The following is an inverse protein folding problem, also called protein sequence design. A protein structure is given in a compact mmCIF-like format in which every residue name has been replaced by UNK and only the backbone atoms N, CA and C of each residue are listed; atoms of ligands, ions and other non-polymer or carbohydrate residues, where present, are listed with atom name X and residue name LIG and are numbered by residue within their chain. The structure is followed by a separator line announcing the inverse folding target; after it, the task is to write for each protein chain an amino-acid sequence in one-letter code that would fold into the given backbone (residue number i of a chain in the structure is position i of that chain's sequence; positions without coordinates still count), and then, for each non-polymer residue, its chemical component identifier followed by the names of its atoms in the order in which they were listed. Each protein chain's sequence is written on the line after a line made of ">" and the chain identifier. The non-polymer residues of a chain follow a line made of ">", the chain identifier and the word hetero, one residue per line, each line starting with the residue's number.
data_IF_698061961323
#
_entry.id   IF_698061961323
#
_cell.length_a   1.000
_cell.length_b   1.000
_cell.length_c   1.000
_cell.angle_alpha   90.00
_cell.angle_beta   90.00
_cell.angle_gamma   90.00
#
_symmetry.space_group_name_H-M   'P 1'
#
loop_
_entity.id
_entity.type
_entity.pdbx_description
1 polymer ?
#
# COMPACT_ATOMS: atom_id res chain seq x y z
N UNK A 1 -55.28 -18.56 21.17
CA UNK A 1 -54.39 -17.15 20.50
C UNK A 1 -53.25 -17.19 20.98
N UNK A 2 -52.28 -17.49 20.11
CA UNK A 2 -51.07 -17.14 19.86
C UNK A 2 -50.87 -16.04 19.12
N UNK A 3 -50.09 -15.00 19.80
CA UNK A 3 -48.80 -14.35 18.77
C UNK A 3 -47.53 -13.62 19.60
N UNK A 4 -46.31 -14.28 19.84
CA UNK A 4 -45.84 -13.91 19.98
C UNK A 4 -45.74 -12.50 19.24
N UNK A 5 -45.01 -11.25 18.94
CA UNK A 5 -44.40 -10.33 18.14
C UNK A 5 -43.11 -10.25 18.38
N UNK A 6 -42.21 -10.98 17.26
CA UNK A 6 -40.88 -10.61 17.21
C UNK A 6 -40.35 -9.58 16.36
N UNK A 7 -40.03 -8.20 16.58
CA UNK A 7 -39.51 -7.31 15.47
C UNK A 7 -38.03 -7.91 15.20
N UNK A 8 -37.83 -7.65 14.06
CA UNK A 8 -36.73 -7.77 12.97
C UNK A 8 -36.19 -6.83 12.38
N UNK A 9 -35.14 -6.73 12.32
CA UNK A 9 -34.42 -5.18 11.67
C UNK A 9 -34.32 -5.51 10.49
N UNK A 10 -34.86 -4.85 9.46
CA UNK A 10 -34.62 -4.93 7.97
C UNK A 10 -33.21 -5.19 7.78
N UNK A 11 -32.81 -6.02 6.99
CA UNK A 11 -31.44 -6.22 6.47
C UNK A 11 -31.31 -5.10 5.41
N UNK A 12 -30.43 -4.32 5.28
CA UNK A 12 -30.02 -3.27 4.37
C UNK A 12 -28.94 -3.90 3.48
N UNK A 13 -29.76 -4.31 2.04
CA UNK A 13 -29.08 -4.62 0.89
C UNK A 13 -28.08 -3.57 0.25
N UNK A 14 -26.86 -3.44 -0.01
CA UNK A 14 -25.96 -2.42 0.09
C UNK A 14 -25.63 -2.84 -1.39
N UNK A 15 -25.74 -1.76 -2.87
CA UNK A 15 -25.92 -2.05 -4.44
C UNK A 15 -24.05 -2.65 -4.31
N UNK A 16 -23.91 -3.03 -4.92
CA UNK A 16 -22.06 -3.55 -5.07
C UNK A 16 -22.51 -2.78 -6.78
N UNK A 17 -21.41 -2.14 -6.60
CA UNK A 17 -20.55 -1.66 -8.03
C UNK A 17 -19.29 -1.35 -7.41
N UNK A 18 -18.14 -2.38 -7.53
CA UNK A 18 -17.02 -2.58 -7.10
C UNK A 18 -16.33 -1.70 -8.51
N UNK A 19 -15.66 -1.17 -8.55
CA UNK A 19 -14.84 -0.87 -9.65
C UNK A 19 -13.38 -1.47 -9.03
N UNK A 20 -12.68 -2.89 -9.20
CA UNK A 20 -11.71 -3.13 -8.58
C UNK A 20 -10.74 -2.33 -9.04
N UNK A 21 -9.47 -1.93 -9.10
CA UNK A 21 -8.38 -1.65 -9.37
C UNK A 21 -7.44 -2.83 -9.01
N UNK A 22 -7.05 -3.90 -9.69
CA UNK A 22 -5.85 -4.69 -9.39
C UNK A 22 -4.63 -3.96 -9.50
N UNK A 23 -3.53 -4.39 -8.45
CA UNK A 23 -2.49 -4.15 -8.75
C UNK A 23 -1.38 -4.76 -9.98
N UNK A 24 -1.19 -4.62 -10.67
CA UNK A 24 -0.58 -5.38 -11.70
C UNK A 24 0.74 -5.93 -11.48
N UNK A 25 1.15 -7.50 -11.57
CA UNK A 25 2.79 -8.10 -11.52
C UNK A 25 2.72 -8.66 -10.17
N UNK A 26 2.47 -9.90 -10.33
CA UNK A 26 3.34 -10.88 -9.32
C UNK A 26 2.78 -12.12 -10.51
N UNK A 27 3.13 -12.51 -11.71
CA UNK A 27 3.42 -13.70 -11.91
C UNK A 27 4.65 -13.92 -13.44
N UNK A 28 5.17 -14.88 -13.17
CA UNK A 28 6.25 -15.79 -14.24
C UNK A 28 7.49 -15.15 -13.36
N UNK A 29 8.01 -16.19 -11.94
CA UNK A 29 9.65 -16.21 -12.21
C UNK A 29 9.98 -18.09 -12.75
N UNK A 30 10.47 -17.53 -13.87
CA UNK A 30 10.61 -19.15 -14.41
C UNK A 30 11.37 -20.61 -13.89
N UNK A 31 10.68 -21.54 -13.23
CA UNK A 31 10.96 -22.43 -12.43
C UNK A 31 10.14 -23.56 -13.44
N UNK A 32 10.97 -24.75 -13.60
CA UNK A 32 10.46 -26.07 -14.56
C UNK A 32 9.30 -26.27 -13.70
N UNK A 33 8.43 -27.14 -14.72
CA UNK A 33 6.94 -27.74 -14.20
C UNK A 33 7.24 -29.04 -13.74
N UNK A 34 6.75 -28.71 -12.85
CA UNK A 34 6.00 -30.16 -12.23
C UNK A 34 4.47 -30.22 -12.24
N UNK A 35 3.97 -31.10 -12.64
CA UNK A 35 2.45 -31.10 -12.80
C UNK A 35 1.85 -31.19 -11.45
N UNK A 36 1.30 -30.55 -10.67
CA UNK A 36 0.08 -30.53 -9.88
C UNK A 36 0.06 -29.20 -8.65
N UNK A 37 -0.57 -28.20 -9.13
CA UNK A 37 -1.03 -27.19 -7.97
C UNK A 37 -1.62 -26.64 -8.60
N UNK A 38 -3.01 -27.26 -7.98
CA UNK A 38 -3.99 -25.70 -7.80
C UNK A 38 -3.46 -24.17 -7.80
N UNK A 39 -3.79 -23.50 -8.43
CA UNK A 39 -3.63 -22.09 -8.07
C UNK A 39 -4.36 -21.55 -7.43
N UNK A 40 -4.04 -21.83 -5.74
CA UNK A 40 -4.65 -20.77 -5.06
C UNK A 40 -4.79 -19.32 -5.30
N UNK A 41 -6.19 -19.15 -5.35
CA UNK A 41 -6.50 -17.79 -5.51
C UNK A 41 -5.90 -16.92 -4.61
N UNK A 42 -4.99 -15.97 -5.00
CA UNK A 42 -4.86 -14.68 -4.05
C UNK A 42 -5.79 -14.07 -3.29
N UNK A 43 -6.20 -13.97 -1.90
CA UNK A 43 -6.90 -13.13 -1.14
C UNK A 43 -6.85 -11.75 -1.67
N UNK A 44 -8.30 -11.15 -1.67
CA UNK A 44 -8.81 -10.13 -1.71
C UNK A 44 -7.90 -9.00 -1.16
N UNK A 45 -8.01 -7.53 -1.33
CA UNK A 45 -7.93 -6.52 -0.33
C UNK A 45 -8.74 -6.30 0.52
N UNK A 46 -8.62 -5.95 1.77
CA UNK A 46 -9.66 -5.18 2.59
C UNK A 46 -9.44 -3.91 2.65
N UNK A 47 -10.59 -2.78 1.84
CA UNK A 47 -10.10 -1.78 1.38
C UNK A 47 -11.45 -0.78 1.58
N UNK A 48 -10.94 0.35 2.07
CA UNK A 48 -11.84 1.34 2.76
C UNK A 48 -11.75 2.60 2.17
N UNK A 49 -12.26 3.60 1.38
CA UNK A 49 -12.18 5.01 0.75
C UNK A 49 -13.30 5.60 1.46
N UNK A 50 -12.19 7.14 1.70
CA UNK A 50 -12.84 8.11 2.11
C UNK A 50 -12.61 9.14 1.69
N UNK A 51 -13.21 10.14 1.97
CA UNK A 51 -13.58 11.16 1.17
C UNK A 51 -13.89 12.64 2.55
N UNK A 52 -14.50 13.43 2.53
CA UNK A 52 -14.71 15.04 3.17
C UNK A 52 -16.17 14.85 3.88
N UNK A 53 -16.93 13.61 3.53
CA UNK A 53 -18.32 13.43 3.93
C UNK A 53 -18.35 12.16 4.63
N UNK A 54 -17.25 11.39 4.59
CA UNK A 54 -17.59 10.01 5.59
C UNK A 54 -16.51 9.86 6.84
N UNK A 55 -15.28 10.68 6.35
CA UNK A 55 -14.26 10.53 7.52
C UNK A 55 -14.60 11.29 9.10
N UNK A 56 -15.57 10.38 9.58
CA UNK A 56 -15.96 10.60 10.78
C UNK A 56 -14.64 9.81 11.79
N UNK A 57 -14.53 10.59 13.43
CA UNK A 57 -14.08 9.58 14.36
C UNK A 57 -14.77 8.21 14.21
N UNK A 58 -16.15 7.96 14.27
CA UNK A 58 -16.81 7.06 14.93
C UNK A 58 -16.35 5.85 13.21
N UNK A 59 -16.80 6.41 12.34
CA UNK A 59 -16.27 5.45 10.93
C UNK A 59 -15.12 4.91 11.22
N UNK A 60 -14.03 5.81 11.32
CA UNK A 60 -12.64 5.66 11.44
C UNK A 60 -12.56 4.15 12.64
N UNK A 61 -12.86 4.97 13.44
CA UNK A 61 -12.77 3.93 14.69
C UNK A 61 -13.68 2.37 14.74
N UNK A 62 -14.97 2.43 14.02
CA UNK A 62 -15.11 1.19 13.57
C UNK A 62 -14.89 0.26 12.52
N UNK A 63 -13.95 1.02 11.62
CA UNK A 63 -12.71 0.30 10.74
C UNK A 63 -11.86 0.13 11.25
N UNK A 64 -11.00 0.44 12.11
CA UNK A 64 -10.24 -0.02 12.96
C UNK A 64 -10.30 -1.56 13.92
N UNK A 65 -11.48 -1.45 14.51
CA UNK A 65 -11.76 -2.36 15.17
C UNK A 65 -13.04 -3.88 14.40
N UNK A 66 -12.84 -3.34 13.33
CA UNK A 66 -13.36 -4.41 12.28
C UNK A 66 -12.07 -5.05 11.76
N UNK A 67 -11.15 -4.04 11.79
CA UNK A 67 -9.97 -4.41 11.03
C UNK A 67 -8.73 -4.38 11.43
N UNK A 68 -8.13 -5.05 12.74
CA UNK A 68 -6.70 -4.75 13.52
C UNK A 68 -5.93 -5.43 12.85
N UNK A 69 -4.77 -5.20 12.05
CA UNK A 69 -3.81 -5.73 11.06
C UNK A 69 -3.24 -7.27 11.92
N UNK A 70 -3.24 -6.94 13.38
CA UNK A 70 -2.00 -8.09 14.43
C UNK A 70 -2.96 -9.23 14.39
N UNK A 71 -5.28 -8.76 14.05
CA UNK A 71 -5.65 -10.18 14.22
C UNK A 71 -6.54 -10.63 13.13
N UNK A 72 -6.42 -9.88 12.24
CA UNK A 72 -6.73 -9.90 10.71
C UNK A 72 -5.61 -10.85 10.31
N UNK A 73 -6.42 -12.08 9.75
CA UNK A 73 -5.69 -13.18 9.49
C UNK A 73 -4.96 -13.27 7.85
N UNK A 74 -3.75 -13.38 7.51
CA UNK A 74 -3.32 -13.38 5.76
C UNK A 74 -3.94 -14.36 5.11
N UNK A 75 -4.69 -15.50 5.66
CA UNK A 75 -5.78 -15.77 4.46
C UNK A 75 -7.21 -15.21 3.99
N UNK A 76 -7.30 -14.40 5.12
CA UNK A 76 -8.52 -13.38 4.53
C UNK A 76 -8.45 -12.22 3.56
N UNK A 77 -7.00 -11.83 3.64
CA UNK A 77 -6.83 -10.55 2.59
C UNK A 77 -5.25 -10.79 2.55
N UNK A 78 -4.68 -9.89 1.59
CA UNK A 78 -3.45 -9.82 0.94
C UNK A 78 -3.42 -8.69 1.65
N UNK A 79 -4.11 -7.56 1.77
CA UNK A 79 -3.89 -6.26 2.55
C UNK A 79 -4.70 -5.55 3.09
N UNK A 80 -5.06 -4.93 3.89
CA UNK A 80 -5.57 -4.15 4.64
C UNK A 80 -5.38 -2.61 4.13
N UNK A 81 -6.37 -1.64 3.17
CA UNK A 81 -5.94 -0.50 2.53
C UNK A 81 -7.08 0.59 3.29
N UNK A 82 -6.28 1.81 3.00
CA UNK A 82 -6.93 3.03 3.70
C UNK A 82 -6.70 4.36 2.64
N UNK A 83 -7.77 4.58 1.67
CA UNK A 83 -7.50 5.60 0.49
C UNK A 83 -8.29 6.93 1.16
N UNK A 84 -7.75 7.85 1.40
CA UNK A 84 -8.48 9.08 1.86
C UNK A 84 -9.07 10.10 0.81
N UNK A 85 -8.21 9.47 -0.04
CA UNK A 85 -8.47 10.41 -1.44
C UNK A 85 -7.55 12.08 -1.19
N UNK A 86 -8.06 12.72 -1.76
CA UNK A 86 -7.32 14.39 -2.23
C UNK A 86 -6.49 14.53 -2.26
N UNK A 87 -5.62 13.51 -2.99
CA UNK A 87 -4.60 13.42 -3.69
C UNK A 87 -4.57 12.79 -5.25
N UNK A 88 -3.95 13.72 -6.52
CA UNK A 88 -4.16 13.58 -7.48
C UNK A 88 -3.07 12.26 -7.70
N UNK A 89 -3.26 10.76 -8.16
CA UNK A 89 -2.73 9.76 -8.54
C UNK A 89 -2.18 9.70 -9.97
N UNK A 90 -1.04 9.83 -10.13
CA UNK A 90 -0.36 10.04 -11.95
C UNK A 90 -0.81 8.38 -12.28
N UNK A 91 -1.52 8.50 -13.77
CA UNK A 91 -1.11 6.72 -13.88
C UNK A 91 0.59 6.19 -14.79
N UNK A 92 0.65 5.66 -14.33
CA UNK A 92 2.24 4.95 -14.53
C UNK A 92 2.09 4.10 -16.24
N UNK A 93 2.40 4.55 -17.09
CA UNK A 93 3.16 3.53 -17.79
C UNK A 93 4.00 2.53 -17.81
N UNK A 94 3.30 1.68 -16.75
CA UNK A 94 4.42 0.40 -16.80
C UNK A 94 5.27 -0.43 -17.67
N UNK A 95 4.59 -0.41 -18.65
CA UNK A 95 5.39 -0.98 -20.09
C UNK A 95 6.56 -0.12 -20.62
N UNK A 96 5.79 0.85 -21.32
CA UNK A 96 7.10 1.88 -21.87
C UNK A 96 8.23 2.10 -20.29
N UNK A 97 8.14 1.97 -19.53
CA UNK A 97 9.08 2.63 -17.82
C UNK A 97 9.89 0.93 -18.03
N UNK A 98 9.08 -0.35 -18.18
CA UNK A 98 10.20 -1.41 -18.38
C UNK A 98 10.70 -1.59 -19.72
N UNK A 99 10.04 -1.15 -20.89
CA UNK A 99 11.09 -0.97 -22.17
C UNK A 99 12.12 -0.11 -22.05
N UNK A 100 11.75 0.97 -21.35
CA UNK A 100 13.26 2.18 -21.38
C UNK A 100 13.88 1.44 -20.36
N UNK A 101 13.75 0.87 -19.07
CA UNK A 101 14.95 0.25 -18.46
C UNK A 101 15.56 -1.05 -18.97
N UNK A 102 15.01 -1.29 -20.30
CA UNK A 102 15.52 -2.86 -20.96
C UNK A 102 16.76 -2.32 -21.50
N UNK A 103 16.66 -1.00 -22.32
CA UNK A 103 17.54 -0.07 -23.05
C UNK A 103 18.71 0.09 -22.37
N UNK A 104 18.50 0.56 -21.01
CA UNK A 104 19.47 0.97 -20.17
C UNK A 104 20.32 -0.46 -20.11
N UNK A 105 19.39 -1.58 -19.24
CA UNK A 105 20.46 -2.61 -19.04
C UNK A 105 21.06 -3.20 -20.22
N UNK A 106 20.77 -3.15 -21.31
CA UNK A 106 21.14 -3.45 -22.77
C UNK A 106 22.55 -2.63 -22.79
N UNK A 107 22.92 -1.50 -22.32
CA UNK A 107 23.70 -0.25 -22.82
C UNK A 107 24.80 -0.44 -21.56
N UNK A 108 24.40 -1.54 -20.14
CA UNK A 108 24.86 -1.23 -19.36
C UNK A 108 25.40 0.26 -18.14
N UNK A 109 24.11 0.94 -18.59
CA UNK A 109 24.00 2.55 -17.63
C UNK A 109 23.02 2.43 -16.69
N UNK A 110 22.39 0.94 -16.06
CA UNK A 110 21.81 1.49 -14.88
C UNK A 110 22.23 2.12 -14.15
N UNK A 111 21.68 3.36 -13.35
CA UNK A 111 21.97 4.17 -12.84
C UNK A 111 21.10 4.58 -11.93
N UNK A 112 21.51 5.32 -10.53
CA UNK A 112 19.65 6.22 -10.09
C UNK A 112 19.21 6.66 -10.74
N UNK A 113 20.24 7.91 -11.50
CA UNK A 113 19.64 9.13 -12.19
C UNK A 113 18.78 8.71 -13.52
N UNK A 114 19.27 7.62 -14.16
CA UNK A 114 18.89 7.21 -15.25
C UNK A 114 17.18 6.67 -15.34
N UNK A 115 17.29 5.90 -14.00
CA UNK A 115 16.10 5.24 -13.43
C UNK A 115 14.90 6.44 -13.06
N UNK A 116 15.86 7.47 -12.78
CA UNK A 116 14.43 8.96 -12.55
C UNK A 116 13.82 9.27 -13.68
N UNK A 117 14.90 9.17 -14.68
CA UNK A 117 14.82 10.08 -16.16
C UNK A 117 13.78 9.41 -16.79
N UNK A 118 14.38 8.05 -16.57
CA UNK A 118 12.63 7.47 -17.56
C UNK A 118 11.24 7.29 -16.25
N UNK A 119 11.44 7.30 -14.73
CA UNK A 119 10.39 6.96 -13.88
C UNK A 119 9.22 8.73 -14.21
N UNK A 120 10.07 9.70 -14.71
CA UNK A 120 9.31 10.74 -14.91
C UNK A 120 8.63 10.92 -16.29
N UNK A 121 9.61 10.14 -17.31
CA UNK A 121 8.98 9.92 -18.73
C UNK A 121 8.24 8.91 -18.34
N UNK A 122 7.60 8.11 -17.98
CA UNK A 122 6.27 7.53 -18.32
C UNK A 122 5.65 7.25 -16.74
N UNK A 123 5.71 8.50 -16.44
CA UNK A 123 4.68 9.35 -15.01
C UNK A 123 4.69 7.61 -14.34
N UNK A 124 5.88 7.48 -13.57
CA UNK A 124 5.82 6.44 -12.37
C UNK A 124 6.30 6.93 -11.32
N UNK A 125 5.69 7.92 -11.19
CA UNK A 125 6.10 8.97 -9.77
C UNK A 125 5.68 8.68 -8.61
N UNK A 126 5.27 8.13 -8.05
CA UNK A 126 4.66 7.26 -7.17
C UNK A 126 5.55 6.76 -6.68
N UNK A 127 5.13 7.06 -4.80
CA UNK A 127 6.39 6.31 -3.93
C UNK A 127 5.72 5.83 -2.51
N UNK A 128 6.27 5.35 -1.49
CA UNK A 128 6.03 4.97 -0.47
C UNK A 128 7.18 5.33 0.89
N UNK A 129 6.84 5.50 2.10
CA UNK A 129 7.65 5.09 3.11
C UNK A 129 7.09 3.34 3.26
N UNK A 130 8.01 3.11 3.85
CA UNK A 130 8.36 1.50 3.94
C UNK A 130 8.53 1.79 6.34
N UNK A 131 7.38 1.35 6.72
CA UNK A 131 7.40 1.05 7.94
C UNK A 131 7.47 -0.29 8.72
N UNK A 132 8.46 -1.08 9.48
CA UNK A 132 8.26 -1.94 9.91
C UNK A 132 7.93 -1.84 11.43
N UNK A 133 7.15 -2.99 11.96
CA UNK A 133 6.08 -2.83 13.74
C UNK A 133 6.27 -4.16 14.00
N UNK A 134 6.09 -4.29 14.90
CA UNK A 134 6.07 -5.60 15.96
C UNK A 134 4.72 -5.88 15.74
N UNK A 135 4.30 -6.87 15.90
CA UNK A 135 2.85 -7.58 15.88
C UNK A 135 2.02 -7.17 17.70
N UNK A 136 2.96 -6.79 18.24
CA UNK A 136 2.12 -6.22 20.05
C UNK A 136 2.33 -4.37 19.43
N UNK A 137 2.75 -3.71 17.96
CA UNK A 137 2.63 -2.44 18.29
C UNK A 137 1.65 -1.96 17.30
N UNK A 138 1.82 -2.56 16.06
CA UNK A 138 1.20 -2.63 14.39
C UNK A 138 -0.47 -2.16 15.03
N UNK A 139 -1.38 -2.68 15.43
CA UNK A 139 -2.89 -1.86 15.84
C UNK A 139 -2.56 -0.40 16.15
N UNK A 140 -1.95 -0.44 16.78
CA UNK A 140 -1.63 1.13 17.43
C UNK A 140 -1.42 2.16 16.79
N UNK A 141 -0.35 1.81 15.70
CA UNK A 141 0.40 2.41 14.51
C UNK A 141 -0.22 2.83 13.78
N UNK A 142 -0.86 2.00 13.12
CA UNK A 142 -2.41 1.51 12.23
C UNK A 142 -3.25 2.54 12.23
N UNK A 143 -3.96 2.38 13.56
CA UNK A 143 -4.66 3.41 14.06
C UNK A 143 -4.48 5.12 14.32
N UNK A 144 -3.58 5.36 14.60
CA UNK A 144 -2.59 6.32 14.73
C UNK A 144 -2.55 6.76 13.11
N UNK A 145 -1.82 6.20 12.38
CA UNK A 145 -1.76 6.41 10.72
C UNK A 145 -3.34 6.79 10.03
N UNK A 146 -4.36 6.04 10.34
CA UNK A 146 -5.28 6.07 9.33
C UNK A 146 -6.29 7.25 10.07
N UNK A 147 -6.32 7.56 11.60
CA UNK A 147 -6.69 9.27 11.82
C UNK A 147 -5.99 10.84 11.13
N UNK A 148 -4.36 10.12 11.40
CA UNK A 148 -4.41 11.05 10.93
C UNK A 148 -4.15 11.15 9.48
N UNK A 149 -4.16 10.32 8.21
CA UNK A 149 -5.00 10.56 6.68
C UNK A 149 -6.22 11.19 6.74
N UNK A 150 -6.91 10.13 7.41
CA UNK A 150 -8.43 10.40 7.42
C UNK A 150 -9.26 12.10 7.92
N UNK A 151 -8.62 12.20 9.46
CA UNK A 151 -9.32 13.44 10.14
C UNK A 151 -8.44 14.81 9.94
N UNK A 152 -7.24 14.42 9.95
CA UNK A 152 -6.08 15.57 9.99
C UNK A 152 -5.33 16.30 8.81
N UNK A 153 -5.11 15.24 7.97
CA UNK A 153 -4.19 15.36 6.50
C UNK A 153 -5.15 15.42 5.36
N UNK A 154 -6.74 14.92 5.81
CA UNK A 154 -7.50 14.91 4.18
C UNK A 154 -7.12 14.15 2.90
N UNK A 155 -5.71 13.62 3.63
CA UNK A 155 -5.69 13.25 2.18
C UNK A 155 -4.32 11.91 2.26
N UNK A 156 -4.37 11.42 1.17
CA UNK A 156 -3.08 10.20 0.82
C UNK A 156 -3.57 8.82 1.39
N UNK A 157 -2.87 8.05 0.98
CA UNK A 157 -3.25 6.35 0.73
C UNK A 157 -2.51 5.84 1.83
N UNK A 158 -2.75 4.81 2.45
CA UNK A 158 -1.85 3.49 3.33
C UNK A 158 -2.42 1.95 3.18
N UNK A 159 -1.42 1.03 3.19
CA UNK A 159 -1.80 -0.03 3.29
C UNK A 159 -0.56 -1.07 4.50
N UNK A 160 -1.29 -2.08 4.54
CA UNK A 160 -0.54 -2.55 5.99
C UNK A 160 -1.05 -4.09 5.84
N UNK A 161 -0.20 -5.03 6.05
CA UNK A 161 0.17 -6.21 6.11
C UNK A 161 -0.77 -7.07 6.90
N UNK A 162 -1.71 -7.72 6.60
CA UNK A 162 -2.54 -8.82 7.79
C UNK A 162 -1.85 -9.70 8.73
N UNK A 163 -2.43 -10.02 9.48
CA UNK A 163 -1.43 -11.15 10.56
C UNK A 163 -0.92 -12.32 9.14
N UNK A 164 0.37 -12.38 9.84
CA UNK A 164 1.08 -13.52 8.91
C UNK A 164 1.97 -14.21 10.11
N UNK A 165 1.70 -15.54 10.78
CA UNK A 165 2.76 -15.86 11.93
C UNK A 165 3.05 -14.41 12.89
N UNK A 166 4.31 -15.26 13.33
CA UNK A 166 4.58 -13.86 14.47
C UNK A 166 5.46 -12.93 13.68
N UNK A 167 5.30 -12.36 12.29
CA UNK A 167 6.52 -11.73 11.44
C UNK A 167 5.79 -10.37 11.86
N UNK A 168 6.90 -9.28 11.46
CA UNK A 168 7.06 -8.36 11.92
C UNK A 168 6.05 -7.47 10.60
N UNK A 169 5.01 -6.54 10.78
CA UNK A 169 4.05 -5.96 9.64
C UNK A 169 4.96 -5.20 9.32
N UNK A 170 4.47 -4.66 7.88
CA UNK A 170 4.91 -3.75 6.94
C UNK A 170 3.80 -2.83 6.75
N UNK A 171 3.53 -1.22 6.99
CA UNK A 171 3.01 -0.43 6.38
C UNK A 171 3.37 0.24 5.59
N UNK A 172 3.21 0.53 4.61
CA UNK A 172 3.13 1.56 3.24
C UNK A 172 2.51 2.49 3.01
N UNK A 173 3.13 3.92 3.27
CA UNK A 173 2.45 5.06 3.31
C UNK A 173 2.72 5.81 1.90
N UNK A 174 2.17 6.04 1.20
CA UNK A 174 1.83 6.52 -0.13
C UNK A 174 2.74 8.20 -0.75
N UNK A 175 2.94 8.57 -1.47
CA UNK A 175 3.11 10.01 -1.68
C UNK A 175 3.17 9.72 -3.89
N UNK A 176 2.35 11.12 -3.98
CA UNK A 176 2.31 10.68 -5.01
C UNK A 176 3.04 11.02 -6.46
N UNK A 177 3.80 11.81 -5.86
CA UNK A 177 4.92 12.39 -6.67
C UNK A 177 6.34 12.53 -5.71
N UNK A 178 7.42 11.32 -5.75
CA UNK A 178 8.40 11.08 -5.45
C UNK A 178 9.39 12.72 -5.38
N UNK A 179 9.63 12.95 -6.59
CA UNK A 179 10.21 14.22 -7.14
C UNK A 179 9.75 15.51 -6.14
N UNK A 180 8.55 16.02 -5.62
CA UNK A 180 8.18 16.84 -5.05
C UNK A 180 8.74 15.97 -3.31
N UNK A 181 9.72 17.02 -3.21
CA UNK A 181 10.56 16.84 -1.49
C UNK A 181 10.08 17.42 -1.13
N UNK A 182 8.83 18.47 -0.59
CA UNK A 182 8.07 18.94 0.30
C UNK A 182 7.01 17.94 0.27
N UNK A 183 6.60 17.48 -0.40
CA UNK A 183 5.51 16.52 0.29
C UNK A 183 5.90 15.13 0.55
N UNK A 184 7.25 14.75 0.22
CA UNK A 184 8.04 13.48 0.97
C UNK A 184 8.61 14.30 2.17
N UNK A 185 9.35 15.07 2.41
CA UNK A 185 9.38 15.06 3.84
C UNK A 185 8.28 15.72 4.83
N UNK A 186 7.25 16.43 4.02
CA UNK A 186 5.87 16.76 4.97
C UNK A 186 5.34 15.37 5.30
N UNK A 187 5.04 14.15 4.96
CA UNK A 187 4.87 13.37 5.14
C UNK A 187 5.36 12.51 5.88
N UNK A 188 6.69 12.44 5.75
CA UNK A 188 7.18 11.77 6.71
C UNK A 188 7.72 12.73 8.40
N UNK A 189 7.46 14.21 8.42
CA UNK A 189 7.35 15.16 9.39
C UNK A 189 6.03 14.31 10.31
N UNK A 190 4.95 14.42 9.74
CA UNK A 190 3.68 13.73 10.06
C UNK A 190 3.64 12.07 10.47
N UNK A 191 4.25 11.40 10.30
CA UNK A 191 5.07 9.83 10.56
C UNK A 191 5.53 10.00 12.05
N UNK A 192 6.22 11.38 11.70
CA UNK A 192 7.56 11.31 13.29
C UNK A 192 6.41 12.02 14.23
N UNK A 193 5.69 12.87 14.16
CA UNK A 193 4.59 13.16 14.77
C UNK A 193 3.79 11.90 15.21
N UNK A 194 3.40 11.61 14.86
CA UNK A 194 2.40 10.17 15.31
C UNK A 194 2.86 9.22 16.18
N UNK A 195 4.63 9.61 16.18
CA UNK A 195 5.78 8.66 16.85
C UNK A 195 6.12 7.58 16.18
N UNK A 196 5.98 7.00 14.92
CA UNK A 196 7.23 6.25 14.43
C UNK A 196 8.32 6.99 14.64
N UNK A 197 9.41 6.06 15.09
CA UNK A 197 10.61 6.05 15.74
C UNK A 197 11.83 5.39 15.30
N UNK A 198 11.63 4.73 14.74
CA UNK A 198 12.16 4.01 13.79
C UNK A 198 12.49 4.14 12.72
N UNK A 199 13.50 3.29 11.94
CA UNK A 199 14.51 3.64 10.59
C UNK A 199 13.07 3.38 9.64
N UNK A 200 13.27 4.33 8.85
CA UNK A 200 12.05 3.94 7.73
C UNK A 200 12.76 4.35 6.40
N UNK A 201 12.04 3.73 4.88
CA UNK A 201 13.12 4.20 3.78
C UNK A 201 11.69 4.60 3.31
N UNK A 202 11.99 4.98 2.18
CA UNK A 202 11.24 5.69 0.59
C UNK A 202 11.33 4.72 -0.40
N UNK A 203 10.53 3.75 -0.63
CA UNK A 203 10.87 3.27 -1.98
C UNK A 203 9.40 3.97 -3.33
N UNK A 204 10.47 4.19 -4.25
CA UNK A 204 9.82 4.61 -5.27
C UNK A 204 9.19 3.82 -5.74
N UNK A 205 7.80 3.72 -6.81
CA UNK A 205 7.05 2.46 -7.13
C UNK A 205 7.70 2.01 -8.40
N UNK A 206 8.62 3.32 -9.04
CA UNK A 206 9.07 2.45 -10.48
C UNK A 206 10.15 1.39 -10.37
N UNK A 207 10.75 1.49 -8.65
CA UNK A 207 11.90 0.98 -8.07
C UNK A 207 11.01 -1.31 -8.31
N UNK A 208 9.40 -0.61 -7.97
CA UNK A 208 8.60 -1.90 -7.83
C UNK A 208 8.77 -2.65 -9.08
N UNK A 209 8.05 -1.74 -9.94
CA UNK A 209 8.04 -2.29 -11.08
C UNK A 209 8.81 -2.94 -12.20
N UNK A 210 10.05 -2.57 -11.52
CA UNK A 210 11.03 -2.75 -12.56
C UNK A 210 12.88 -4.07 -11.44
N UNK A 211 11.92 -4.37 -10.55
CA UNK A 211 11.92 -5.69 -9.87
C UNK A 211 13.29 -5.28 -9.27
N UNK A 212 13.65 -4.09 -8.60
CA UNK A 212 14.80 -3.29 -7.85
C UNK A 212 14.54 -3.77 -6.28
N UNK A 213 14.99 -4.85 -5.52
CA UNK A 213 14.48 -5.17 -4.41
C UNK A 213 16.24 -4.91 -3.95
N UNK A 214 16.11 -5.58 -2.76
CA UNK A 214 17.52 -5.78 -1.93
C UNK A 214 18.23 -7.06 -3.23
N UNK A 215 19.71 -6.79 -2.77
CA UNK A 215 20.50 -8.00 -3.25
C UNK A 215 20.71 -7.54 -5.06
N UNK A 216 19.99 -6.51 -5.50
CA UNK A 216 20.27 -6.33 -7.18
C UNK A 216 21.52 -6.48 -7.71
N UNK A 217 21.53 -7.10 -8.53
CA UNK A 217 22.80 -6.92 -9.69
C UNK A 217 23.32 -5.70 -10.40
N UNK A 218 22.68 -4.66 -9.80
CA UNK A 218 23.16 -3.17 -10.30
C UNK A 218 23.70 -2.32 -9.15
N UNK A 219 23.46 -3.07 -7.90
CA UNK A 219 23.96 -2.74 -6.20
C UNK A 219 23.44 -1.26 -5.91
N UNK A 220 22.09 -1.09 -6.81
CA UNK A 220 21.38 0.24 -6.40
C UNK A 220 20.32 -0.18 -4.93
N UNK A 221 20.86 1.01 -4.25
CA UNK A 221 19.67 0.74 -2.68
C UNK A 221 18.26 0.41 -2.96
N UNK A 222 17.09 -0.36 -2.53
CA UNK A 222 15.77 -0.37 -2.95
C UNK A 222 15.25 0.25 -2.25
N UNK A 223 15.59 1.22 -1.27
CA UNK A 223 14.87 2.82 -1.08
C UNK A 223 16.06 3.75 -1.32
N UNK A 224 15.36 4.99 -2.01
CA UNK A 224 16.13 6.04 -2.35
C UNK A 224 16.26 6.74 -1.06
N UNK A 225 15.26 7.31 -0.33
CA UNK A 225 15.84 8.28 1.34
C UNK A 225 15.79 7.18 1.94
N UNK A 226 16.58 7.25 2.64
CA UNK A 226 16.54 7.15 4.52
C UNK A 226 16.85 7.80 5.69
N UNK A 227 16.24 7.46 6.67
CA UNK A 227 16.43 7.78 7.97
C UNK A 227 16.22 6.58 9.22
#
# INVERSE_FOLDING_TARGET
>A
MNMDVDMEAPALLLPQSTISYQVPGSENSLVPQDSSSQIASVPDWISSHWDDENSTPERVDIFLAQWPPSRTPGEYCSWISVDRGGTQRPTPDVEGLKDSFQKLVQAGSVTVPEIDRISKAHNALMGKWLIFAEPSEIDAIWARLVRLLCLERRKGSAKVSPRRGEDRHVICVYVSDYTNMAEVKAMRASLRFIGITGRIGFKPDAYTYLDIYSKNCWNIRPCRYFE
#
